data_IF_642109786551
#
_entry.id   IF_642109786551
#
_cell.length_a   1.000
_cell.length_b   1.000
_cell.length_c   1.000
_cell.angle_alpha   90.00
_cell.angle_beta   90.00
_cell.angle_gamma   90.00
#
_symmetry.space_group_name_H-M   'P 1'
#
loop_
_entity.id
_entity.type
_entity.pdbx_description
1 polymer ?
#
# COMPACT_ATOMS: atom_id res chain seq x y z
N UNK A 1 30.80 -9.13 -29.60
CA UNK A 1 30.41 -9.99 -28.60
C UNK A 1 30.19 -9.01 -27.25
N UNK A 2 30.63 -8.10 -26.59
CA UNK A 2 30.73 -7.70 -25.75
C UNK A 2 28.92 -7.12 -25.71
N UNK A 3 28.28 -6.15 -26.60
CA UNK A 3 26.85 -6.12 -26.74
C UNK A 3 26.28 -7.45 -26.24
N UNK A 4 26.15 -8.64 -26.39
CA UNK A 4 25.21 -9.36 -26.37
C UNK A 4 25.32 -9.82 -25.18
N UNK A 5 26.83 -9.89 -24.59
CA UNK A 5 27.01 -10.36 -23.04
C UNK A 5 26.34 -9.16 -21.95
N UNK A 6 26.31 -7.85 -22.56
CA UNK A 6 25.81 -7.05 -22.35
C UNK A 6 24.01 -6.88 -21.70
N UNK A 7 23.38 -7.15 -22.97
CA UNK A 7 22.16 -7.35 -23.02
C UNK A 7 21.66 -8.42 -22.43
N UNK A 8 22.48 -9.59 -21.87
CA UNK A 8 22.28 -10.85 -21.52
C UNK A 8 22.98 -10.54 -19.76
N UNK A 9 23.63 -9.52 -19.20
CA UNK A 9 23.45 -9.31 -18.30
C UNK A 9 22.48 -8.62 -17.76
N UNK A 10 22.14 -7.31 -18.56
CA UNK A 10 20.24 -6.44 -18.33
C UNK A 10 19.45 -7.60 -17.57
N UNK A 11 19.36 -8.57 -18.35
CA UNK A 11 18.42 -9.49 -18.79
C UNK A 11 18.36 -10.66 -17.42
N UNK A 12 19.52 -11.14 -16.91
CA UNK A 12 19.94 -11.78 -16.02
C UNK A 12 19.14 -10.49 -14.58
N UNK A 13 19.63 -9.72 -14.64
CA UNK A 13 19.48 -8.49 -13.58
C UNK A 13 17.85 -8.42 -13.41
N UNK A 14 16.98 -8.33 -14.28
CA UNK A 14 15.72 -8.43 -14.44
C UNK A 14 14.69 -9.27 -13.91
N UNK A 15 15.50 -10.40 -14.41
CA UNK A 15 15.06 -11.64 -14.04
C UNK A 15 15.30 -12.10 -12.48
N UNK A 16 16.24 -11.39 -11.87
CA UNK A 16 16.69 -11.44 -10.47
C UNK A 16 15.80 -10.48 -10.07
N UNK A 17 15.84 -9.14 -9.85
CA UNK A 17 14.80 -8.43 -9.33
C UNK A 17 12.97 -8.80 -9.44
N UNK A 18 12.74 -9.40 -10.68
CA UNK A 18 11.36 -10.23 -10.55
C UNK A 18 11.27 -11.42 -9.89
N UNK A 19 11.95 -12.16 -9.90
CA UNK A 19 12.34 -12.81 -8.32
C UNK A 19 12.12 -12.18 -7.23
N UNK A 20 12.91 -11.38 -7.13
CA UNK A 20 12.74 -11.10 -5.42
C UNK A 20 11.58 -10.52 -5.38
N UNK A 21 10.90 -9.26 -6.00
CA UNK A 21 9.53 -9.42 -5.87
C UNK A 21 8.59 -10.27 -5.73
N UNK A 22 8.17 -11.39 -6.22
CA UNK A 22 7.43 -12.68 -6.14
C UNK A 22 8.05 -13.27 -4.99
N UNK A 23 9.11 -13.40 -4.70
CA UNK A 23 9.34 -13.99 -3.82
C UNK A 23 8.78 -12.98 -1.88
N UNK A 24 8.96 -12.03 -2.30
CA UNK A 24 8.36 -10.53 -1.39
C UNK A 24 7.01 -11.15 -1.30
N UNK A 25 6.70 -11.14 -2.55
CA UNK A 25 5.20 -11.19 -2.18
C UNK A 25 4.56 -12.70 -1.64
N UNK A 26 5.28 -13.73 -1.91
CA UNK A 26 4.96 -14.84 -1.03
C UNK A 26 4.86 -15.10 -0.02
N UNK A 27 6.05 -14.58 0.70
CA UNK A 27 6.98 -14.13 2.25
C UNK A 27 5.68 -13.12 2.82
N UNK A 28 4.63 -12.43 2.11
CA UNK A 28 3.96 -12.02 2.78
C UNK A 28 2.63 -12.00 2.18
N UNK A 29 2.30 -13.28 2.13
CA UNK A 29 0.70 -13.58 1.76
C UNK A 29 0.03 -13.96 2.78
N UNK A 30 -0.10 -14.27 3.91
CA UNK A 30 -0.48 -13.88 4.96
C UNK A 30 -0.47 -13.05 5.73
N UNK A 31 -0.25 -11.90 5.56
CA UNK A 31 0.26 -10.38 6.25
C UNK A 31 -1.05 -9.94 6.06
N UNK A 32 -1.73 -9.49 6.63
CA UNK A 32 -3.02 -8.43 6.61
C UNK A 32 -2.98 -7.42 6.20
N UNK A 33 -3.93 -6.68 4.96
CA UNK A 33 -3.40 -5.51 4.44
C UNK A 33 -2.32 -5.29 3.21
N UNK A 34 -1.74 -6.45 3.15
CA UNK A 34 -0.54 -6.49 2.20
C UNK A 34 -0.79 -5.88 0.60
N UNK A 35 -0.26 -5.45 0.09
CA UNK A 35 -0.42 -4.91 -1.72
C UNK A 35 0.74 -5.79 -2.23
N UNK A 36 0.34 -6.21 -3.23
CA UNK A 36 0.73 -6.99 -4.12
C UNK A 36 1.98 -6.45 -4.94
N UNK A 37 3.85 -6.30 -5.03
CA UNK A 37 4.23 -5.43 -5.89
C UNK A 37 4.77 -6.43 -7.11
N UNK A 38 4.52 -5.13 -8.19
CA UNK A 38 4.58 -5.98 -9.62
C UNK A 38 6.22 -5.05 -10.09
N UNK A 39 7.19 -6.11 -10.83
CA UNK A 39 8.09 -5.27 -11.10
C UNK A 39 7.51 -4.98 -12.71
N UNK A 40 7.95 -3.77 -13.39
CA UNK A 40 7.61 -3.40 -14.87
C UNK A 40 9.08 -2.86 -15.46
N UNK A 41 9.18 -3.47 -16.18
CA UNK A 41 10.55 -3.23 -16.67
C UNK A 41 10.03 -2.63 -18.41
N UNK A 42 11.19 -1.94 -19.08
CA UNK A 42 11.75 -1.38 -20.40
C UNK A 42 12.67 -1.44 -21.18
N UNK A 43 12.14 -1.77 -21.98
CA UNK A 43 13.68 -1.86 -23.10
C UNK A 43 14.51 -0.67 -23.12
N UNK A 44 15.43 -0.89 -23.31
CA UNK A 44 17.15 0.22 -23.64
C UNK A 44 16.24 0.91 -25.06
N UNK A 45 17.13 1.70 -25.11
CA UNK A 45 17.23 2.33 -26.39
C UNK A 45 17.73 1.00 -27.80
N UNK A 46 17.28 1.23 -28.87
CA UNK A 46 17.55 0.15 -30.47
C UNK A 46 18.70 1.20 -31.06
N UNK A 47 19.95 0.15 -30.79
CA UNK A 47 21.13 0.90 -31.97
C UNK A 47 20.32 0.22 -33.27
N UNK A 48 20.56 1.49 -34.44
CA UNK A 48 20.57 0.79 -35.79
C UNK A 48 21.73 0.43 -36.72
N UNK A 49 21.33 -0.63 -36.89
CA UNK A 49 22.89 -1.58 -37.58
C UNK A 49 22.54 -1.13 -39.39
N UNK A 50 21.91 -0.91 -39.56
CA UNK A 50 21.30 -0.66 -40.96
C UNK A 50 20.26 0.41 -41.06
N UNK A 51 20.07 1.54 -41.89
CA UNK A 51 18.97 2.39 -41.88
C UNK A 51 18.06 2.00 -43.13
N UNK A 52 16.64 2.61 -43.30
CA UNK A 52 16.21 1.85 -44.28
C UNK A 52 16.46 2.84 -45.83
N UNK A 53 16.69 2.75 -46.97
CA UNK A 53 17.52 3.76 -47.81
C UNK A 53 17.21 2.38 -49.10
N UNK A 54 17.08 3.58 -50.02
CA UNK A 54 16.70 3.14 -51.54
C UNK A 54 18.04 2.66 -52.01
N UNK A 55 18.22 1.46 -52.73
CA UNK A 55 19.32 0.90 -53.36
C UNK A 55 19.60 1.67 -54.58
N UNK A 56 20.74 1.27 -55.29
CA UNK A 56 20.84 2.36 -56.52
C UNK A 56 20.29 2.00 -57.78
N UNK A 57 19.39 1.23 -57.47
CA UNK A 57 18.56 1.13 -58.55
C UNK A 57 16.82 1.79 -58.19
N UNK A 58 17.44 2.55 -57.42
CA UNK A 58 15.97 3.05 -56.91
C UNK A 58 14.89 2.55 -56.51
N UNK A 59 15.19 1.39 -55.56
CA UNK A 59 14.47 0.34 -55.02
C UNK A 59 14.37 0.52 -53.21
N UNK A 60 12.97 0.78 -52.73
CA UNK A 60 13.05 1.13 -51.33
C UNK A 60 13.37 -0.18 -50.61
N UNK A 61 14.36 -0.03 -49.81
CA UNK A 61 14.53 -1.65 -48.58
C UNK A 61 13.62 -1.28 -47.64
N UNK A 62 12.67 -1.76 -47.43
CA UNK A 62 11.80 -1.65 -46.54
C UNK A 62 11.95 -1.94 -45.37
N UNK A 63 12.83 -2.72 -45.05
CA UNK A 63 13.52 -2.86 -43.64
C UNK A 63 14.94 -2.60 -43.10
N UNK A 64 15.05 -1.98 -42.14
CA UNK A 64 16.36 -1.66 -41.60
C UNK A 64 16.60 -2.81 -40.21
N UNK A 65 18.00 -2.83 -40.13
CA UNK A 65 18.37 -3.60 -39.19
C UNK A 65 18.74 -3.00 -37.70
N UNK A 66 17.81 -3.41 -36.48
CA UNK A 66 18.12 -2.64 -35.17
C UNK A 66 18.16 -3.53 -34.14
N UNK A 67 19.29 -3.09 -33.20
CA UNK A 67 19.34 -4.22 -32.25
C UNK A 67 19.14 -3.81 -30.97
N UNK A 68 17.88 -4.15 -30.27
CA UNK A 68 18.49 -3.70 -28.63
C UNK A 68 19.22 -3.81 -28.02
N UNK A 69 19.26 -2.69 -26.95
CA UNK A 69 20.70 -2.68 -25.70
C UNK A 69 20.69 -3.87 -24.78
N UNK A 70 19.40 -4.25 -24.74
CA UNK A 70 19.06 -5.12 -23.15
C UNK A 70 17.47 -4.15 -22.42
N UNK A 71 17.17 -4.38 -21.49
CA UNK A 71 16.17 -4.28 -20.45
C UNK A 71 16.86 -3.45 -18.86
N UNK A 72 15.88 -2.81 -18.83
CA UNK A 72 16.02 -2.38 -17.51
C UNK A 72 14.89 -2.10 -16.35
N UNK A 73 14.69 -2.45 -15.14
CA UNK A 73 13.84 -1.93 -14.09
C UNK A 73 13.36 -0.57 -14.77
N UNK A 74 12.17 -0.75 -14.31
CA UNK A 74 11.20 0.72 -14.73
C UNK A 74 11.12 1.26 -13.22
N UNK A 75 9.83 0.18 -12.63
CA UNK A 75 9.43 0.40 -11.17
C UNK A 75 8.73 -0.77 -10.81
N UNK A 76 8.80 -0.58 -9.22
CA UNK A 76 8.37 -1.53 -8.43
C UNK A 76 7.16 -1.07 -8.37
N UNK A 77 5.39 -1.46 -8.35
CA UNK A 77 4.36 -0.67 -7.99
C UNK A 77 3.63 -1.57 -7.20
N UNK A 78 3.16 -1.01 -6.20
CA UNK A 78 1.65 -2.05 -5.14
C UNK A 78 0.19 -1.97 -5.88
N UNK A 79 0.32 -3.12 -5.98
CA UNK A 79 -1.64 -3.12 -6.69
C UNK A 79 -2.63 -3.13 -5.34
N UNK A 80 -3.54 -1.80 -5.70
CA UNK A 80 -4.19 -1.64 -4.81
C UNK A 80 -5.63 -2.30 -5.05
N UNK A 81 -5.52 -3.14 -5.48
CA UNK A 81 -6.67 -4.10 -5.70
C UNK A 81 -7.56 -4.54 -4.09
N UNK A 82 -8.91 -5.07 -4.20
CA UNK A 82 -9.59 -5.59 -3.11
C UNK A 82 -9.24 -6.45 -3.09
N UNK A 83 -8.65 -7.18 -1.79
CA UNK A 83 -8.45 -8.73 -1.70
C UNK A 83 -9.59 -8.82 -0.80
N UNK A 84 -10.02 -10.32 -1.04
CA UNK A 84 -11.15 -10.72 0.28
C UNK A 84 -10.82 -10.21 1.79
N UNK A 85 -12.10 -10.06 2.37
CA UNK A 85 -12.47 -9.92 3.71
C UNK A 85 -12.16 -11.22 4.49
N UNK A 86 -11.34 -11.49 5.23
CA UNK A 86 -11.26 -12.65 6.64
C UNK A 86 -12.55 -11.67 7.32
N UNK A 87 -13.22 -12.89 8.21
CA UNK A 87 -13.51 -12.81 9.50
C UNK A 87 -12.44 -12.96 10.58
N UNK A 88 -13.35 -11.94 11.54
CA UNK A 88 -11.99 -11.80 12.85
C UNK A 88 -13.00 -12.33 13.81
N UNK A 89 -13.01 -12.74 15.01
CA UNK A 89 -13.75 -13.07 16.34
C UNK A 89 -13.40 -11.32 16.79
N UNK A 90 -12.25 -10.36 16.50
CA UNK A 90 -11.59 -9.17 17.79
C UNK A 90 -12.76 -8.42 17.35
N UNK A 91 -13.34 -7.71 18.40
CA UNK A 91 -14.14 -6.44 18.48
C UNK A 91 -13.63 -5.12 17.37
N UNK A 92 -12.43 -5.06 17.69
CA UNK A 92 -11.17 -4.23 17.23
C UNK A 92 -10.68 -4.49 16.03
N UNK A 93 -11.26 -5.33 14.91
CA UNK A 93 -10.51 -5.45 13.67
C UNK A 93 -11.73 -5.09 12.88
N UNK A 94 -11.13 -4.11 11.79
CA UNK A 94 -11.95 -3.40 10.82
C UNK A 94 -11.21 -3.69 8.90
N UNK A 95 -12.00 -4.09 8.20
CA UNK A 95 -11.97 -4.10 7.55
C UNK A 95 -12.19 -2.91 6.13
N UNK A 96 -11.51 -2.13 5.61
CA UNK A 96 -11.79 -1.40 3.90
C UNK A 96 -12.47 -2.08 3.03
N UNK A 97 -14.00 -1.91 3.00
CA UNK A 97 -14.49 -2.34 1.38
C UNK A 97 -13.77 -1.37 0.93
N UNK A 98 -13.65 -1.47 -0.45
CA UNK A 98 -13.22 -0.59 -1.46
C UNK A 98 -12.31 0.39 -1.19
N UNK A 99 -12.35 1.86 -1.45
CA UNK A 99 -10.86 2.70 -1.71
C UNK A 99 -10.52 3.46 -0.31
N UNK A 100 -9.65 3.80 0.02
CA UNK A 100 -9.23 4.30 1.16
C UNK A 100 -8.08 3.29 2.36
N UNK A 101 -7.89 4.54 3.43
CA UNK A 101 -6.35 4.16 3.98
C UNK A 101 -7.33 4.54 5.66
N UNK A 102 -6.84 3.56 6.55
CA UNK A 102 -6.77 4.46 8.21
C UNK A 102 -5.84 5.16 8.20
N UNK A 103 -5.45 5.89 8.83
CA UNK A 103 -4.89 7.09 9.50
C UNK A 103 -4.13 6.32 10.53
N UNK A 104 -2.87 6.58 10.78
CA UNK A 104 -2.49 6.25 12.45
C UNK A 104 -0.97 7.15 12.68
N UNK A 105 -1.23 8.11 13.83
CA UNK A 105 -0.03 8.71 13.96
C UNK A 105 1.28 7.73 14.32
N UNK A 106 2.45 8.08 13.61
CA UNK A 106 3.98 7.75 13.59
C UNK A 106 4.53 7.96 15.43
N UNK A 107 5.29 7.64 15.90
CA UNK A 107 6.48 8.07 17.03
C UNK A 107 7.01 9.39 17.25
N UNK A 108 7.21 9.84 15.59
CA UNK A 108 7.76 11.11 14.71
C UNK A 108 6.77 12.32 14.72
N UNK A 109 5.47 11.64 15.25
CA UNK A 109 4.49 12.30 15.44
C UNK A 109 3.72 12.83 13.53
N UNK A 110 4.11 12.26 12.99
CA UNK A 110 4.14 12.00 11.39
C UNK A 110 2.49 11.11 10.95
N UNK A 111 1.45 11.51 10.28
CA UNK A 111 0.51 10.97 9.99
C UNK A 111 0.92 10.17 8.84
N UNK A 112 0.86 8.43 9.20
CA UNK A 112 1.29 7.67 8.28
C UNK A 112 -0.30 6.50 7.92
N UNK A 113 -0.41 6.28 6.91
CA UNK A 113 -1.73 5.41 6.07
C UNK A 113 -1.65 3.89 6.60
N UNK A 114 -2.44 3.43 6.55
CA UNK A 114 -2.21 1.70 6.22
C UNK A 114 -4.05 1.33 5.98
N UNK A 115 -3.59 0.29 5.18
CA UNK A 115 -5.06 -0.84 4.81
C UNK A 115 -5.50 -2.11 5.65
N UNK A 116 -4.19 -1.92 7.07
CA UNK A 116 -4.54 -2.94 8.12
C UNK A 116 -5.16 -2.47 8.83
N UNK A 117 -6.31 -3.62 9.31
CA UNK A 117 -7.68 -2.54 10.07
C UNK A 117 -7.28 -3.50 11.10
N UNK A 118 -6.05 -4.58 11.29
CA UNK A 118 -5.81 -5.47 12.77
C UNK A 118 -5.74 -4.80 13.68
N UNK A 119 -6.59 -4.06 14.50
CA UNK A 119 -6.11 -3.01 15.68
C UNK A 119 -6.60 -3.76 17.13
N UNK A 120 -6.07 -3.11 17.95
CA UNK A 120 -6.25 -3.56 19.56
C UNK A 120 -6.45 -2.21 20.18
N UNK A 121 -7.07 -2.75 21.24
CA UNK A 121 -7.26 -1.45 22.58
C UNK A 121 -6.16 -1.64 23.47
N UNK A 122 -5.40 -0.32 23.51
CA UNK A 122 -4.22 -0.39 24.55
C UNK A 122 -4.49 0.63 25.36
N UNK A 123 -4.03 0.56 26.77
CA UNK A 123 -4.38 1.58 28.18
C UNK A 123 -2.95 1.99 28.11
N UNK A 124 -3.29 3.26 28.26
CA UNK A 124 -1.94 4.18 28.77
C UNK A 124 -2.73 5.70 29.58
N UNK A 125 -1.65 5.44 30.56
CA UNK A 125 -2.23 6.17 31.48
C UNK A 125 -3.71 6.48 31.73
N UNK A 126 -4.41 5.51 31.84
CA UNK A 126 -5.67 5.73 32.34
C UNK A 126 -6.53 6.04 31.16
N UNK A 127 -6.18 6.42 30.21
CA UNK A 127 -6.98 6.01 29.09
C UNK A 127 -7.05 4.66 28.06
N UNK A 128 -7.75 4.72 27.22
CA UNK A 128 -7.91 3.17 26.38
C UNK A 128 -7.82 4.15 24.83
N UNK A 129 -6.85 3.62 24.17
CA UNK A 129 -6.46 4.24 22.80
C UNK A 129 -6.73 3.39 22.01
N UNK A 130 -7.04 3.41 20.56
CA UNK A 130 -6.93 2.36 19.60
C UNK A 130 -6.02 2.35 19.00
N UNK A 131 -5.21 1.45 18.73
CA UNK A 131 -3.30 1.08 18.13
C UNK A 131 -3.61 -0.08 17.28
N UNK A 132 -2.53 0.29 16.23
CA UNK A 132 -2.30 -0.74 15.56
C UNK A 132 -1.24 -2.36 15.97
N UNK A 133 -0.80 -2.88 15.64
CA UNK A 133 -0.11 -3.75 16.45
C UNK A 133 1.43 -3.50 16.81
N UNK A 134 1.83 -2.34 16.20
CA UNK A 134 3.10 -1.90 16.60
C UNK A 134 2.77 -0.84 17.83
N UNK A 135 1.58 -0.86 18.35
CA UNK A 135 1.25 0.37 19.32
C UNK A 135 1.32 2.10 18.83
N UNK A 136 0.48 2.07 17.25
CA UNK A 136 0.94 3.47 16.87
C UNK A 136 -0.86 4.09 17.26
N UNK A 137 -1.25 4.82 17.74
CA UNK A 137 -2.41 5.27 17.65
C UNK A 137 -2.97 5.47 16.23
N UNK A 138 -4.74 4.83 16.30
CA UNK A 138 -5.75 5.19 15.06
C UNK A 138 -6.07 6.74 15.09
N UNK A 139 -6.52 7.29 14.29
CA UNK A 139 -6.75 8.94 14.08
C UNK A 139 -7.84 8.41 13.72
N UNK A 140 -8.80 9.67 14.37
CA UNK A 140 -10.29 9.80 13.62
C UNK A 140 -10.74 10.55 12.25
N UNK A 141 -11.68 10.99 12.09
CA UNK A 141 -11.56 12.00 11.06
C UNK A 141 -11.28 13.26 10.84
N UNK A 142 -11.13 13.83 11.87
CA UNK A 142 -10.36 15.16 12.40
C UNK A 142 -8.92 14.94 12.79
N UNK A 143 -8.26 13.63 12.82
CA UNK A 143 -6.55 14.19 12.57
C UNK A 143 -6.28 14.04 14.37
N UNK A 144 -7.17 13.40 15.45
CA UNK A 144 -7.22 13.14 16.19
C UNK A 144 -6.60 11.64 16.55
N UNK A 145 -6.21 11.58 18.23
CA UNK A 145 -6.01 10.29 18.59
C UNK A 145 -7.58 9.77 18.73
N UNK A 146 -8.08 8.46 18.78
CA UNK A 146 -9.02 7.47 19.29
C UNK A 146 -8.95 7.68 20.59
N UNK A 147 -9.55 8.11 21.48
CA UNK A 147 -8.80 7.52 22.96
C UNK A 147 -9.97 7.72 24.21
N UNK A 148 -10.44 7.18 24.95
CA UNK A 148 -11.73 7.07 25.98
C UNK A 148 -10.56 6.89 27.37
N UNK A 149 -11.78 7.42 28.48
CA UNK A 149 -11.48 7.14 29.59
C UNK A 149 -11.37 5.67 29.95
N UNK A 150 -10.61 4.97 30.71
CA UNK A 150 -11.27 3.77 31.02
C UNK A 150 -11.99 3.42 32.03
N UNK A 151 -11.95 4.53 32.86
CA UNK A 151 -13.29 4.17 33.98
C UNK A 151 -14.30 4.08 33.40
N UNK A 152 -14.55 4.90 32.26
CA UNK A 152 -16.06 5.25 31.80
C UNK A 152 -16.30 4.20 30.93
N UNK A 153 -15.37 3.52 29.84
CA UNK A 153 -16.02 3.00 29.12
C UNK A 153 -15.19 1.80 29.13
N UNK A 154 -15.89 0.69 28.85
CA UNK A 154 -15.37 -1.19 28.95
C UNK A 154 -14.99 -1.53 27.56
N UNK A 155 -13.66 -2.31 27.05
CA UNK A 155 -13.30 -2.30 25.75
C UNK A 155 -14.69 -3.44 25.33
N UNK A 156 -15.11 -4.09 26.01
CA UNK A 156 -15.86 -5.07 25.32
C UNK A 156 -17.61 -4.76 25.66
N UNK A 157 -17.63 -3.47 25.27
CA UNK A 157 -18.60 -3.33 25.50
C UNK A 157 -18.84 -1.80 23.90
N UNK A 158 -17.73 -1.52 23.74
CA UNK A 158 -17.28 -0.53 22.47
C UNK A 158 -17.93 -0.89 21.57
N UNK A 159 -18.88 -0.78 20.84
CA UNK A 159 -18.86 -1.09 19.19
C UNK A 159 -18.87 0.14 18.25
N UNK A 160 -18.53 -0.67 16.78
CA UNK A 160 -18.16 -0.12 15.65
C UNK A 160 -19.35 -0.51 14.46
N UNK A 161 -19.45 0.72 14.39
CA UNK A 161 -20.89 0.60 13.15
C UNK A 161 -20.32 0.33 11.85
N UNK A 162 -20.84 -0.02 10.52
CA UNK A 162 -20.31 -0.17 9.38
C UNK A 162 -19.76 1.04 8.48
N UNK A 163 -20.68 2.21 9.09
CA UNK A 163 -19.60 3.53 9.03
C UNK A 163 -18.54 4.14 9.41
N UNK A 164 -18.24 3.46 10.68
CA UNK A 164 -16.60 3.48 11.10
C UNK A 164 -16.96 4.60 12.48
N UNK A 165 -18.55 4.47 12.93
CA UNK A 165 -19.06 5.63 13.92
C UNK A 165 -19.05 4.35 15.18
N UNK A 166 -18.26 4.98 16.00
CA UNK A 166 -17.81 3.90 17.37
C UNK A 166 -18.97 4.56 18.54
N UNK A 167 -19.41 3.60 18.81
CA UNK A 167 -21.15 3.42 19.71
C UNK A 167 -20.60 2.69 21.29
N UNK A 168 -21.13 3.53 22.34
CA UNK A 168 -21.14 2.41 23.04
C UNK A 168 -22.43 2.47 23.78
N UNK A 169 -23.20 1.15 24.46
CA UNK A 169 -24.49 1.49 25.53
C UNK A 169 -24.66 1.93 26.24
N UNK A 170 -25.60 2.95 26.37
CA UNK A 170 -26.23 3.65 27.31
C UNK A 170 -26.77 2.92 28.64
N UNK A 171 -27.73 3.21 29.74
CA UNK A 171 -27.95 2.45 30.61
C UNK A 171 -29.32 1.73 30.30
N UNK A 172 -30.00 2.21 29.08
CA UNK A 172 -30.64 1.01 28.33
C UNK A 172 -30.78 0.54 27.32
N UNK A 173 -29.37 -0.30 27.34
CA UNK A 173 -28.24 -1.03 26.72
C UNK A 173 -28.78 -1.07 25.23
N UNK A 174 -29.13 0.49 25.07
CA UNK A 174 -28.84 1.07 22.98
C UNK A 174 -27.60 1.44 23.07
N UNK A 175 -27.22 1.36 21.47
CA UNK A 175 -25.90 1.66 21.38
C UNK A 175 -26.04 3.28 20.70
N UNK A 176 -25.07 4.03 21.41
CA UNK A 176 -25.12 5.62 21.52
C UNK A 176 -23.84 5.45 20.94
N UNK A 177 -24.18 6.67 19.52
CA UNK A 177 -22.72 7.31 19.07
C UNK A 177 -22.05 8.09 20.14
N UNK A 178 -20.89 8.11 20.10
CA UNK A 178 -20.02 8.78 20.66
C UNK A 178 -19.18 10.55 19.99
N UNK A 179 -19.67 10.22 18.81
CA UNK A 179 -19.64 11.29 17.69
C UNK A 179 -17.63 11.33 17.31
N UNK A 180 -17.35 9.94 17.28
CA UNK A 180 -15.58 10.09 17.04
C UNK A 180 -15.85 8.98 15.88
N UNK A 181 -15.42 9.16 14.86
CA UNK A 181 -15.15 8.15 13.47
C UNK A 181 -13.63 7.97 13.28
N UNK A 182 -14.01 6.68 12.65
CA UNK A 182 -12.41 6.18 12.13
C UNK A 182 -11.93 7.04 11.19
N UNK A 183 -10.99 7.44 10.87
CA UNK A 183 -10.74 8.21 9.75
C UNK A 183 -10.54 7.29 8.45
N UNK A 184 -10.93 7.59 7.62
CA UNK A 184 -11.00 7.28 6.18
C UNK A 184 -10.09 8.06 5.27
N UNK A 185 -9.37 7.80 4.70
CA UNK A 185 -8.40 9.25 3.66
C UNK A 185 -8.27 8.36 2.30
N UNK A 186 -8.41 8.95 1.25
CA UNK A 186 -8.35 8.75 -0.27
C UNK A 186 -7.50 9.61 -0.60
N UNK A 187 -6.82 8.60 -1.54
CA UNK A 187 -5.53 9.10 -2.17
C UNK A 187 -6.00 9.14 -4.05
N UNK A 188 -5.68 10.52 -4.79
CA UNK A 188 -5.97 10.37 -5.90
C UNK A 188 -4.81 9.24 -6.40
N UNK A 189 -3.58 9.26 -6.31
CA UNK A 189 -2.52 8.47 -6.91
C UNK A 189 -1.89 7.25 -5.68
N UNK A 190 -2.85 6.17 -5.13
CA UNK A 190 -1.87 5.46 -4.53
C UNK A 190 -0.50 4.79 -4.37
N UNK A 191 -0.58 4.52 -5.89
CA UNK A 191 0.78 3.87 -6.25
C UNK A 191 2.37 4.92 -6.04
N UNK A 192 1.83 6.21 -5.79
CA UNK A 192 2.91 7.44 -5.51
C UNK A 192 3.16 7.09 -3.48
N UNK A 193 2.10 6.65 -3.12
CA UNK A 193 2.87 6.24 -1.61
C UNK A 193 3.92 6.05 -1.46
N UNK A 194 4.67 6.11 -0.25
CA UNK A 194 5.67 5.60 -0.27
C UNK A 194 6.05 4.72 1.05
N UNK A 195 6.02 3.13 1.06
CA UNK A 195 5.94 2.23 1.52
C UNK A 195 7.57 2.73 2.61
N UNK A 196 6.52 2.35 3.72
CA UNK A 196 7.32 2.00 5.35
C UNK A 196 7.25 0.98 6.21
N UNK A 197 7.97 0.41 7.07
CA UNK A 197 7.65 -0.49 7.97
C UNK A 197 6.06 -0.88 7.97
N UNK A 198 5.82 -1.91 8.67
CA UNK A 198 4.78 -2.74 8.98
C UNK A 198 3.27 -2.14 8.34
N UNK A 199 3.40 -2.44 6.96
CA UNK A 199 2.42 -2.29 6.22
C UNK A 199 1.84 -0.83 6.46
N UNK A 200 2.42 0.12 6.45
CA UNK A 200 2.82 1.59 6.58
C UNK A 200 2.73 2.11 5.42
N UNK A 201 1.93 3.74 4.94
CA UNK A 201 2.21 4.48 3.56
C UNK A 201 2.51 5.60 4.50
N UNK A 202 3.47 6.37 3.70
CA UNK A 202 3.88 7.42 4.07
C UNK A 202 3.44 8.36 2.95
N UNK A 203 3.02 9.66 2.83
CA UNK A 203 2.20 10.56 1.88
C UNK A 203 3.62 11.07 0.75
N UNK A 204 4.03 10.97 -0.33
CA UNK A 204 4.86 11.54 -1.22
C UNK A 204 4.48 12.46 -2.02
N UNK A 205 4.80 13.87 -2.33
CA UNK A 205 4.50 14.67 -3.39
C UNK A 205 3.86 14.10 -4.94
N UNK A 206 4.03 12.31 -5.12
CA UNK A 206 3.10 11.88 -6.08
C UNK A 206 2.05 11.51 -5.98
N UNK A 207 1.77 11.32 -4.26
CA UNK A 207 0.55 10.82 -4.02
C UNK A 207 -0.64 11.41 -4.31
N UNK A 208 -0.56 12.57 -3.96
CA UNK A 208 -1.54 13.87 -4.11
C UNK A 208 -2.71 13.29 -2.75
N UNK A 209 -3.48 14.73 -2.26
CA UNK A 209 -4.16 14.31 -1.12
C UNK A 209 -5.39 14.91 -1.45
#
# INVERSE_FOLDING_TARGET
MVRSLWSAASGMIAQQTNLDTISNNLANVNTTGYKTDVAEFKSLLYQTMQTKTTTANGQNKPVGAQVGLGVRNSSINSMFTQGNMLESTSTSAFGIEGKGFFAVRGEDGQTYYTRNGNFLWATDNGNITLTTTAGLPVLDSNGNKISFNSSQYMTSSITITGDGEICYPNATNNAQSLGIKIGLYQFQNPSGLEKMDSSLYAVSAASGQ
#
